data_IF_872064369042
#
_entry.id   IF_872064369042
#
_cell.length_a   1.000
_cell.length_b   1.000
_cell.length_c   1.000
_cell.angle_alpha   90.00
_cell.angle_beta   90.00
_cell.angle_gamma   90.00
#
_symmetry.space_group_name_H-M   'P 1'
#
loop_
_entity.id
_entity.type
_entity.pdbx_description
1 polymer ?
#
# COMPACT_ATOMS: atom_id res chain seq x y z
N UNK A 1 13.09 13.06 -9.38
CA UNK A 1 12.22 13.37 -8.74
C UNK A 1 12.49 13.02 -7.13
N UNK A 2 12.38 13.94 -6.39
CA UNK A 2 12.25 13.70 -5.00
C UNK A 2 11.63 12.42 -4.52
N UNK A 3 10.29 11.92 -4.70
CA UNK A 3 9.47 10.86 -4.53
C UNK A 3 10.83 9.20 -5.07
N UNK A 4 11.15 9.25 -6.21
CA UNK A 4 12.09 8.53 -6.74
C UNK A 4 13.25 7.99 -6.13
N UNK A 5 14.08 9.23 -5.67
CA UNK A 5 15.03 9.07 -4.64
C UNK A 5 14.96 8.10 -2.88
N UNK A 6 13.88 8.86 -2.87
CA UNK A 6 13.43 8.08 -1.37
C UNK A 6 13.32 7.01 -0.92
N UNK A 7 11.93 6.81 -2.62
CA UNK A 7 11.71 5.34 -2.60
C UNK A 7 13.01 4.49 -3.61
N UNK A 8 13.79 4.25 -4.00
CA UNK A 8 14.96 3.97 -3.96
C UNK A 8 15.92 3.81 -2.91
N UNK A 9 16.12 4.57 -2.05
CA UNK A 9 16.79 4.67 -1.11
C UNK A 9 16.62 4.16 0.09
N UNK A 10 14.85 3.49 0.29
CA UNK A 10 14.39 2.80 0.83
C UNK A 10 14.79 1.52 1.35
N UNK A 11 15.23 0.94 0.01
CA UNK A 11 15.05 -0.67 0.41
C UNK A 11 15.56 -1.39 -0.63
N UNK A 12 15.43 -1.14 -2.17
CA UNK A 12 15.14 -2.40 -2.72
C UNK A 12 15.59 -2.01 -3.87
N UNK A 13 16.55 -2.45 -4.58
CA UNK A 13 17.22 -2.81 -5.38
C UNK A 13 16.35 -3.10 -7.08
N UNK A 14 15.20 -3.69 -6.40
CA UNK A 14 13.74 -3.58 -7.45
C UNK A 14 13.14 -2.02 -8.00
N UNK A 15 13.43 -1.22 -7.21
CA UNK A 15 13.10 -0.22 -7.65
C UNK A 15 14.02 0.75 -8.68
N UNK A 16 14.90 0.56 -8.57
CA UNK A 16 15.77 1.20 -9.28
C UNK A 16 15.74 1.28 -10.57
N UNK A 17 14.99 -0.09 -11.06
CA UNK A 17 15.07 -0.40 -12.95
C UNK A 17 12.96 0.27 -12.74
N UNK A 18 12.37 1.21 -12.25
CA UNK A 18 11.34 1.06 -12.67
C UNK A 18 11.53 3.25 -13.30
N UNK A 19 10.56 2.94 -14.24
CA UNK A 19 10.02 4.20 -15.02
C UNK A 19 9.38 4.77 -13.89
N UNK A 20 9.68 5.98 -13.47
CA UNK A 20 9.10 7.03 -12.63
C UNK A 20 8.11 7.06 -13.18
N UNK A 21 7.08 7.12 -14.44
CA UNK A 21 5.42 6.99 -14.48
C UNK A 21 4.80 5.80 -13.90
N UNK A 22 5.79 4.37 -13.77
CA UNK A 22 5.02 3.21 -13.57
C UNK A 22 5.07 3.26 -11.87
N UNK A 23 6.20 3.66 -11.33
CA UNK A 23 6.62 3.92 -9.77
C UNK A 23 5.25 4.83 -9.31
N UNK A 24 5.11 6.04 -9.83
CA UNK A 24 3.68 6.55 -9.13
C UNK A 24 2.24 6.03 -9.35
N UNK A 25 2.54 5.21 -10.66
CA UNK A 25 0.96 4.41 -10.97
C UNK A 25 0.81 3.57 -9.55
N UNK A 26 1.93 2.87 -9.48
CA UNK A 26 1.73 1.83 -8.48
C UNK A 26 1.37 2.22 -7.52
N UNK A 27 2.11 3.56 -6.94
CA UNK A 27 1.91 4.38 -5.38
C UNK A 27 0.51 4.77 -5.41
N UNK A 28 0.10 5.33 -6.51
CA UNK A 28 -1.50 6.01 -6.82
C UNK A 28 -2.60 5.08 -6.39
N UNK A 29 -2.49 3.42 -7.22
CA UNK A 29 -3.28 2.41 -6.73
C UNK A 29 -3.22 1.84 -5.75
N UNK A 30 -2.06 1.56 -4.66
CA UNK A 30 -1.83 1.82 -3.60
C UNK A 30 -2.98 2.26 -2.75
N UNK A 31 -2.57 4.09 -3.02
CA UNK A 31 -3.48 5.40 -2.16
C UNK A 31 -4.91 4.91 -2.00
N UNK A 32 -5.13 4.82 -3.21
CA UNK A 32 -6.69 4.27 -3.58
C UNK A 32 -7.01 3.19 -2.84
N UNK A 33 -6.43 1.94 -2.81
CA UNK A 33 -6.49 0.99 -2.24
C UNK A 33 -6.98 1.21 -0.46
N UNK A 34 -5.75 1.70 0.22
CA UNK A 34 -6.14 2.45 1.64
C UNK A 34 -7.12 2.97 1.82
N UNK A 35 -7.58 4.32 0.88
CA UNK A 35 -8.74 4.88 1.21
C UNK A 35 -10.15 4.47 0.83
N UNK A 36 -10.07 3.22 0.02
CA UNK A 36 -11.51 2.16 -0.41
C UNK A 36 -11.51 1.34 1.26
N UNK A 37 -10.37 1.10 1.55
CA UNK A 37 -10.45 0.02 2.45
C UNK A 37 -11.39 0.30 3.95
N UNK A 38 -11.25 1.58 4.54
CA UNK A 38 -12.53 1.88 5.33
C UNK A 38 -14.34 2.34 5.04
N UNK A 39 -14.33 2.12 3.27
CA UNK A 39 -15.67 2.10 2.81
C UNK A 39 -16.30 0.69 3.25
N UNK A 40 -17.76 0.78 3.29
CA UNK A 40 -18.43 -0.10 3.88
C UNK A 40 -18.95 -1.43 2.56
N UNK A 41 -18.34 -1.37 1.57
CA UNK A 41 -18.21 -2.76 0.56
C UNK A 41 -16.95 -2.57 -0.24
N UNK A 42 -15.58 -2.89 0.65
CA UNK A 42 -14.51 -2.77 0.38
C UNK A 42 -13.75 -3.48 -0.75
N UNK A 43 -14.69 -4.67 -0.92
CA UNK A 43 -14.61 -5.92 -1.78
C UNK A 43 -14.76 -5.91 -3.25
N UNK A 44 -16.18 -5.07 -2.75
CA UNK A 44 -16.73 -5.14 -4.78
C UNK A 44 -15.92 -3.81 -4.80
N UNK A 45 -15.55 -2.49 -4.34
CA UNK A 45 -14.63 -1.42 -4.83
C UNK A 45 -13.34 -2.36 -5.81
N UNK A 46 -12.65 -2.72 -4.82
CA UNK A 46 -11.39 -3.78 -5.37
C UNK A 46 -11.73 -4.68 -6.18
N UNK A 47 -12.93 -5.03 -6.59
CA UNK A 47 -12.97 -6.35 -7.41
C UNK A 47 -13.56 -5.26 -8.32
N UNK A 48 -13.92 -3.94 -8.77
CA UNK A 48 -14.27 -3.33 -9.91
C UNK A 48 -13.08 -3.04 -10.50
N UNK A 49 -11.76 -2.97 -9.83
CA UNK A 49 -10.66 -2.07 -10.15
C UNK A 49 -9.88 -3.37 -11.79
N UNK A 50 -9.47 -2.75 -12.97
CA UNK A 50 -8.89 -3.99 -13.69
C UNK A 50 -7.61 -3.94 -13.66
N UNK A 51 -6.71 -3.01 -12.82
CA UNK A 51 -5.78 -3.04 -12.63
C UNK A 51 -5.36 -4.40 -11.88
N UNK A 52 -5.96 -4.70 -11.04
CA UNK A 52 -5.60 -6.11 -9.68
C UNK A 52 -5.69 -6.79 -11.05
N UNK A 53 -6.46 -7.06 -11.58
CA UNK A 53 -6.11 -8.87 -12.48
C UNK A 53 -4.82 -8.48 -13.58
N UNK A 54 -4.98 -7.15 -13.73
CA UNK A 54 -3.05 -7.47 -14.68
C UNK A 54 -1.87 -7.53 -14.28
N UNK A 55 -2.13 -7.53 -12.97
CA UNK A 55 -0.78 -7.83 -12.09
C UNK A 55 -0.24 -9.05 -12.49
N UNK A 56 1.25 -8.86 -12.84
CA UNK A 56 2.38 -10.16 -12.81
C UNK A 56 3.29 -10.44 -11.44
N UNK A 57 3.76 -11.40 -11.29
CA UNK A 57 4.51 -11.43 -9.79
C UNK A 57 5.16 -9.67 -9.94
N UNK A 58 5.68 -9.22 -10.63
CA UNK A 58 6.72 -8.02 -10.83
C UNK A 58 5.34 -6.47 -9.85
N UNK A 59 4.16 -6.72 -10.26
CA UNK A 59 3.21 -5.60 -10.39
C UNK A 59 2.90 -5.91 -9.02
N UNK A 60 2.78 -7.43 -8.65
CA UNK A 60 2.30 -7.56 -7.53
C UNK A 60 3.12 -7.02 -6.28
N UNK A 61 4.81 -8.03 -6.38
CA UNK A 61 5.62 -7.17 -5.62
C UNK A 61 5.80 -5.71 -5.31
N UNK A 62 6.04 -4.89 -6.18
CA UNK A 62 5.44 -3.36 -6.23
C UNK A 62 4.87 -2.89 -5.98
N UNK A 63 3.07 -3.44 -5.81
CA UNK A 63 2.03 -2.59 -5.29
C UNK A 63 2.22 -3.16 -3.76
N UNK A 64 2.63 -4.06 -3.30
CA UNK A 64 2.96 -4.47 -1.99
C UNK A 64 3.79 -3.68 -0.91
N UNK A 65 4.78 -3.62 -1.98
CA UNK A 65 5.87 -2.53 -1.37
C UNK A 65 5.38 -1.06 -1.41
N UNK A 66 4.34 -0.38 -2.30
CA UNK A 66 3.86 0.51 -2.28
C UNK A 66 3.03 0.62 -0.91
N UNK A 67 1.95 -0.62 -0.89
CA UNK A 67 1.53 -0.19 0.70
C UNK A 67 2.13 -0.17 1.92
N UNK A 68 3.09 -0.93 2.03
CA UNK A 68 4.10 -0.80 3.10
C UNK A 68 4.82 0.92 3.33
N UNK A 69 5.41 1.19 2.45
CA UNK A 69 5.14 2.64 2.46
C UNK A 69 4.63 3.36 3.20
N UNK A 70 3.37 2.85 2.40
CA UNK A 70 2.48 4.21 2.39
C UNK A 70 2.19 4.23 4.28
N UNK A 71 1.64 2.74 4.39
CA UNK A 71 1.88 2.76 5.89
C UNK A 71 2.79 3.01 6.80
N UNK A 72 3.85 2.94 6.22
CA UNK A 72 5.04 3.83 7.52
C UNK A 72 4.76 5.35 7.33
N UNK A 73 4.21 6.15 6.21
CA UNK A 73 4.49 7.40 5.82
C UNK A 73 3.09 7.63 6.52
N UNK A 74 2.16 7.11 7.01
CA UNK A 74 0.82 7.36 7.48
C UNK A 74 1.38 7.24 8.92
N UNK A 75 1.75 6.38 9.91
CA UNK A 75 2.38 6.33 10.94
C UNK A 75 3.30 7.48 11.27
N UNK A 76 3.86 7.39 10.51
CA UNK A 76 5.41 8.68 10.86
C UNK A 76 4.70 10.16 10.71
N UNK A 77 3.05 10.38 10.28
CA UNK A 77 2.59 11.32 9.63
C UNK A 77 1.30 11.62 11.25
N UNK A 78 1.83 10.47 12.04
CA UNK A 78 0.47 10.71 13.33
C UNK A 78 1.51 10.62 14.44
N UNK A 79 2.79 10.69 13.87
CA UNK A 79 4.36 10.45 14.97
C UNK A 79 4.27 12.13 15.11
N UNK A 80 3.81 12.95 13.97
CA UNK A 80 4.82 14.06 13.38
C UNK A 80 5.87 14.00 13.47
N UNK A 81 6.67 13.56 12.71
CA UNK A 81 7.13 12.94 11.60
C UNK A 81 7.46 13.36 10.05
N UNK A 82 6.77 14.15 9.49
CA UNK A 82 5.95 14.57 8.57
C UNK A 82 7.12 14.47 7.52
N UNK A 83 8.68 15.37 8.18
CA UNK A 83 9.74 15.19 7.85
C UNK A 83 10.55 14.05 6.68
N UNK A 84 10.26 12.90 7.56
CA UNK A 84 10.88 11.39 7.06
C UNK A 84 10.00 10.58 6.32
N UNK A 85 8.72 11.45 5.46
CA UNK A 85 7.98 10.82 4.82
C UNK A 85 8.39 10.75 3.63
N UNK A 86 8.12 9.29 2.57
CA UNK A 86 8.34 9.38 1.47
C UNK A 86 8.06 9.59 0.23
N UNK A 87 6.72 9.66 0.59
CA UNK A 87 5.46 10.29 -0.79
C UNK A 87 5.04 11.57 -0.16
N UNK A 88 5.79 12.55 -0.58
CA UNK A 88 5.76 14.28 0.03
C UNK A 88 5.45 14.62 -0.90
N UNK A 89 4.81 14.21 -1.76
CA UNK A 89 4.10 14.98 -3.12
C UNK A 89 2.44 14.37 -3.04
N UNK A 90 1.95 14.11 -2.08
CA UNK A 90 0.74 13.75 -1.96
C UNK A 90 0.60 14.18 0.09
N UNK A 91 1.05 14.56 0.43
CA UNK A 91 0.72 14.99 1.62
C UNK A 91 -0.79 15.19 2.45
N UNK A 92 -1.70 15.88 1.83
CA UNK A 92 -2.86 16.33 1.37
C UNK A 92 -3.44 14.28 2.00
N UNK A 93 -3.69 13.64 1.04
CA UNK A 93 -3.86 12.25 1.31
C UNK A 93 -3.28 11.68 1.94
N UNK A 94 -2.13 11.87 2.93
CA UNK A 94 -1.68 11.21 3.85
C UNK A 94 -2.32 11.43 5.02
N UNK A 95 -2.38 12.75 4.97
CA UNK A 95 -2.82 13.43 6.17
C UNK A 95 -4.52 12.93 6.49
N UNK A 96 -5.11 12.78 5.33
CA UNK A 96 -6.33 12.50 5.22
C UNK A 96 -6.82 10.71 5.86
N UNK A 97 -5.94 9.70 5.16
CA UNK A 97 -5.57 8.47 5.47
C UNK A 97 -4.94 8.28 7.04
N UNK A 98 -4.34 9.31 8.06
CA UNK A 98 -3.84 9.20 9.09
C UNK A 98 -4.91 9.51 10.14
N UNK A 99 -6.00 10.07 9.65
CA UNK A 99 -7.04 10.63 10.39
C UNK A 99 -8.12 9.42 10.01
N UNK A 100 -8.10 8.83 8.93
CA UNK A 100 -9.19 7.72 9.15
C UNK A 100 -8.52 5.99 9.36
N UNK A 101 -6.97 6.28 9.29
CA UNK A 101 -6.92 5.07 9.96
C UNK A 101 -6.43 4.87 11.36
N UNK A 102 -6.46 3.72 12.14
CA UNK A 102 -5.96 3.84 13.12
C UNK A 102 -4.92 3.06 13.61
N UNK A 103 -3.69 3.69 14.39
CA UNK A 103 -2.48 3.63 14.34
C UNK A 103 -2.19 1.98 14.30
N UNK A 104 -3.03 0.86 15.20
CA UNK A 104 -3.00 -0.38 15.42
C UNK A 104 -3.87 -1.24 14.02
N UNK A 105 -4.31 -0.83 13.32
CA UNK A 105 -4.56 -1.11 12.04
C UNK A 105 -3.42 -0.75 11.12
N UNK A 106 -2.73 0.07 10.72
CA UNK A 106 -1.81 0.66 10.15
C UNK A 106 -0.74 -0.32 10.45
N UNK A 107 -0.42 -0.76 11.49
CA UNK A 107 0.74 -1.76 11.90
C UNK A 107 0.78 -3.21 11.22
N UNK A 108 -1.18 -3.88 11.33
CA UNK A 108 -1.39 -4.90 11.48
C UNK A 108 -1.45 -5.03 9.42
N UNK A 109 -1.70 -3.89 8.90
CA UNK A 109 -2.03 -3.87 7.87
C UNK A 109 -0.82 -4.03 7.15
N UNK A 110 0.70 -3.02 7.98
CA UNK A 110 1.75 -3.41 6.94
C UNK A 110 2.72 -4.86 7.22
N UNK A 111 1.82 -5.41 8.37
CA UNK A 111 2.19 -7.25 8.63
C UNK A 111 1.50 -7.98 7.60
N UNK A 112 0.44 -7.67 7.17
CA UNK A 112 0.03 -8.21 6.24
C UNK A 112 0.31 -8.32 4.67
N UNK A 113 0.74 -6.56 4.68
CA UNK A 113 1.53 -6.15 2.94
C UNK A 113 3.00 -6.91 2.97
N UNK A 114 3.16 -7.57 4.14
CA UNK A 114 4.77 -7.73 4.33
C UNK A 114 4.66 -9.48 4.14
N UNK A 115 3.75 -9.72 4.30
CA UNK A 115 3.30 -11.29 4.39
C UNK A 115 2.82 -11.18 2.70
N UNK A 116 1.91 -11.05 2.38
CA UNK A 116 1.61 -10.54 1.12
C UNK A 116 3.13 -10.73 -0.86
N UNK A 117 4.22 -9.67 0.30
CA UNK A 117 4.92 -9.86 -0.67
C UNK A 117 5.63 -10.94 -0.85
N UNK A 118 6.09 -11.61 0.70
CA UNK A 118 6.76 -12.58 0.50
C UNK A 118 6.03 -14.08 0.01
N UNK A 119 4.72 -14.16 -0.09
CA UNK A 119 3.86 -14.92 -0.52
C UNK A 119 3.89 -14.80 -2.31
N UNK A 120 3.84 -13.47 -2.72
CA UNK A 120 4.19 -13.35 -4.32
C UNK A 120 5.58 -13.51 -4.89
N UNK A 121 6.36 -13.30 -4.00
CA UNK A 121 8.24 -13.33 -4.37
C UNK A 121 8.03 -15.22 -4.29
N UNK A 122 7.68 -15.54 -3.44
CA UNK A 122 7.56 -17.16 -3.78
C UNK A 122 6.53 -17.59 -4.71
N UNK A 123 6.36 -17.30 -5.45
CA UNK A 123 5.38 -17.63 -6.57
C UNK A 123 3.74 -17.69 -6.71
N UNK A 124 3.12 -17.52 -5.22
CA UNK A 124 1.94 -17.02 -5.44
C UNK A 124 1.18 -16.43 -6.19
N UNK A 125 0.35 -16.07 -6.57
CA UNK A 125 -0.83 -15.62 -7.52
C UNK A 125 -0.32 -14.44 -6.97
N UNK A 126 -0.41 -13.36 -7.79
CA UNK A 126 -0.63 -11.80 -7.05
C UNK A 126 -1.84 -11.42 -6.88
N UNK A 127 -3.00 -12.06 -8.14
CA UNK A 127 -4.28 -11.35 -7.69
C UNK A 127 -4.49 -12.27 -6.39
N UNK A 128 -4.75 -13.69 -6.54
CA UNK A 128 -5.45 -14.34 -4.75
C UNK A 128 -4.44 -13.93 -3.95
N UNK A 129 -3.46 -12.87 -3.62
CA UNK A 129 -2.61 -12.88 -2.74
C UNK A 129 -3.25 -11.22 -2.50
N UNK A 130 -3.56 -10.75 -3.03
CA UNK A 130 -4.08 -9.64 -3.24
C UNK A 130 -5.58 -9.25 -2.63
N UNK A 131 -6.31 -9.99 -2.92
CA UNK A 131 -7.89 -10.51 -2.39
C UNK A 131 -7.49 -10.20 -1.42
N UNK A 132 -7.02 -11.79 -0.64
CA UNK A 132 -6.75 -12.41 0.92
C UNK A 132 -6.26 -10.98 1.23
N UNK A 133 -5.36 -10.08 0.92
CA UNK A 133 -4.99 -8.58 1.79
C UNK A 133 -6.34 -7.95 2.30
N UNK A 134 -7.23 -7.64 0.94
CA UNK A 134 -8.71 -7.09 1.56
C UNK A 134 -9.51 -7.72 2.31
N UNK A 135 -9.51 -8.96 2.09
CA UNK A 135 -10.17 -9.81 3.52
C UNK A 135 -9.93 -9.75 4.34
N UNK A 136 -8.61 -10.17 4.93
CA UNK A 136 -7.83 -10.02 6.13
C UNK A 136 -7.82 -8.40 6.70
N UNK A 137 -7.57 -7.40 5.94
CA UNK A 137 -7.74 -5.84 6.24
C UNK A 137 -9.25 -5.71 6.73
N UNK A 138 -10.54 -6.14 6.00
CA UNK A 138 -11.83 -5.95 6.11
C UNK A 138 -12.28 -6.40 7.55
N UNK A 139 -11.92 -7.91 7.47
CA UNK A 139 -11.49 -8.29 9.20
C UNK A 139 -11.41 -7.25 10.26
N UNK A 140 -9.95 -7.47 9.83
CA UNK A 140 -9.51 -6.48 11.27
C UNK A 140 -10.14 -5.21 11.51
N UNK A 141 -10.77 -4.32 10.23
CA UNK A 141 -11.80 -3.45 10.67
C UNK A 141 -13.35 -3.33 11.32
N UNK A 142 -13.62 -4.72 11.07
CA UNK A 142 -14.68 -5.37 11.45
C UNK A 142 -15.46 -5.39 13.16
N UNK A 143 -13.60 -5.98 13.06
CA UNK A 143 -13.50 -6.69 14.42
C UNK A 143 -13.20 -5.56 15.88
N UNK A 144 -13.15 -4.17 15.49
CA UNK A 144 -13.25 -3.51 16.26
C UNK A 144 -14.46 -2.57 16.45
N UNK A 145 -15.35 -2.57 15.72
CA UNK A 145 -17.03 -2.05 15.51
C UNK A 145 -17.33 -2.83 16.47
#
# INVERSE_FOLDING_TARGET
>A
PELLARLAGGSLGSAVNLAAADAVSYRDQALEFMEALPLAQPMRYVASQPWLESYDKQGGLLFTEMLLFLARDVLLWQNGLEEQIYNCDCTDRLRRLAASWPASHLKQAADIAQQAYQAIESNAGAKLVLETVVLKTDILRKEER
#
